data_IF_781774278522
#
_entry.id   IF_781774278522
#
_cell.length_a   1.000
_cell.length_b   1.000
_cell.length_c   1.000
_cell.angle_alpha   90.00
_cell.angle_beta   90.00
_cell.angle_gamma   90.00
#
_symmetry.space_group_name_H-M   'P 1'
#
loop_
_entity.id
_entity.type
_entity.pdbx_description
1 polymer ?
#
# COMPACT_ATOMS: atom_id res chain seq x y z
N UNK A 1 -27.18 11.44 9.81
CA UNK A 1 -27.74 11.36 11.37
C UNK A 1 -29.11 11.95 11.02
N UNK A 2 -30.32 11.74 11.31
CA UNK A 2 -31.70 12.80 11.03
C UNK A 2 -31.49 13.30 13.27
N UNK A 3 -32.84 14.27 12.44
CA UNK A 3 -33.19 15.25 13.68
C UNK A 3 -33.17 14.48 15.59
N UNK A 4 -33.85 13.30 15.13
CA UNK A 4 -34.44 12.35 16.09
C UNK A 4 -32.89 11.85 17.01
N UNK A 5 -32.03 11.43 16.34
CA UNK A 5 -30.78 10.57 17.23
C UNK A 5 -29.71 11.61 17.43
N UNK A 6 -29.95 13.27 17.09
CA UNK A 6 -29.30 13.95 18.11
C UNK A 6 -29.48 14.65 19.28
N UNK A 7 -31.50 14.21 19.07
CA UNK A 7 -31.88 14.56 21.30
C UNK A 7 -31.45 13.76 21.60
N UNK A 8 -31.25 13.02 21.52
CA UNK A 8 -31.07 11.28 22.69
C UNK A 8 -29.09 11.57 22.76
N UNK A 9 -28.31 13.01 22.38
CA UNK A 9 -26.83 12.46 22.70
C UNK A 9 -26.89 13.55 24.02
N UNK A 10 -26.26 13.31 24.71
CA UNK A 10 -25.57 14.13 25.85
C UNK A 10 -24.88 15.28 25.45
N UNK A 11 -25.48 16.11 26.50
CA UNK A 11 -24.81 17.41 25.99
C UNK A 11 -23.57 18.22 25.88
N UNK A 12 -22.11 17.35 26.07
CA UNK A 12 -20.90 17.24 26.14
C UNK A 12 -20.71 16.95 25.19
N UNK A 13 -21.43 15.81 24.18
CA UNK A 13 -20.76 15.21 22.64
C UNK A 13 -21.91 16.08 21.68
N UNK A 14 -22.60 16.67 22.08
CA UNK A 14 -23.33 17.48 20.94
C UNK A 14 -22.23 18.95 20.91
N UNK A 15 -21.72 19.23 22.13
CA UNK A 15 -20.44 20.24 22.01
C UNK A 15 -19.52 19.69 20.71
N UNK A 16 -18.83 18.86 21.04
CA UNK A 16 -17.53 17.94 20.71
C UNK A 16 -18.50 18.48 18.98
N UNK A 17 -19.33 17.91 18.90
CA UNK A 17 -19.72 17.54 17.22
C UNK A 17 -19.72 19.36 16.81
N UNK A 18 -20.04 19.93 16.83
CA UNK A 18 -20.47 20.78 17.23
C UNK A 18 -19.44 22.05 16.68
N UNK A 19 -17.95 21.71 18.09
CA UNK A 19 -16.67 22.32 17.62
C UNK A 19 -16.07 21.54 15.94
N UNK A 20 -16.32 20.26 15.89
CA UNK A 20 -15.67 19.60 14.93
C UNK A 20 -16.31 20.10 13.75
N UNK A 21 -17.78 19.95 13.53
CA UNK A 21 -18.23 20.64 12.50
C UNK A 21 -17.81 22.15 12.34
N UNK A 22 -17.64 23.05 12.98
CA UNK A 22 -16.64 24.66 13.08
C UNK A 22 -16.00 24.66 12.46
N UNK A 23 -15.07 23.33 13.13
CA UNK A 23 -13.74 23.42 12.50
C UNK A 23 -13.39 23.18 10.90
N UNK A 24 -14.36 22.05 10.80
CA UNK A 24 -14.57 21.28 9.10
C UNK A 24 -14.99 22.65 7.89
N UNK A 25 -16.09 22.95 8.24
CA UNK A 25 -16.74 24.59 8.17
C UNK A 25 -15.49 25.32 7.82
N UNK A 26 -14.72 25.69 8.82
CA UNK A 26 -13.69 27.05 8.75
C UNK A 26 -12.70 26.49 7.58
N UNK A 27 -11.95 25.27 7.96
CA UNK A 27 -10.92 24.10 6.74
C UNK A 27 -11.46 24.43 5.39
N UNK A 28 -12.97 24.11 5.26
CA UNK A 28 -13.58 24.48 3.91
C UNK A 28 -13.13 25.72 3.11
N UNK A 29 -13.46 26.60 3.72
CA UNK A 29 -13.51 27.98 3.98
C UNK A 29 -12.41 28.46 2.96
N UNK A 30 -11.24 27.95 3.82
CA UNK A 30 -10.07 28.46 3.91
C UNK A 30 -9.63 27.55 2.28
N UNK A 31 -9.86 26.49 2.40
CA UNK A 31 -9.62 25.90 1.29
C UNK A 31 -10.32 26.39 -0.01
N UNK A 32 -11.68 26.88 0.06
CA UNK A 32 -11.77 27.26 -1.17
C UNK A 32 -11.59 28.71 -1.14
N UNK A 33 -11.22 29.51 -0.63
CA UNK A 33 -10.20 30.80 -0.73
C UNK A 33 -9.01 30.03 -1.66
N UNK A 34 -8.03 29.22 -1.37
CA UNK A 34 -7.06 28.49 -1.61
C UNK A 34 -6.88 28.10 -3.15
N UNK A 35 -8.01 27.42 -3.74
CA UNK A 35 -8.00 26.33 -4.30
C UNK A 35 -9.56 26.69 -5.39
N UNK A 36 -10.22 27.61 -5.05
CA UNK A 36 -11.55 27.81 -5.91
C UNK A 36 -12.51 27.11 -5.74
N UNK A 37 -13.58 26.80 -6.42
CA UNK A 37 -15.01 26.57 -6.14
C UNK A 37 -15.48 25.09 -6.25
N UNK A 38 -13.75 24.92 -6.98
CA UNK A 38 -13.91 22.94 -7.49
C UNK A 38 -12.99 22.15 -6.46
N UNK A 39 -12.09 23.02 -5.82
CA UNK A 39 -10.83 22.43 -4.81
C UNK A 39 -11.37 21.86 -3.89
N UNK A 40 -12.65 23.29 -3.11
CA UNK A 40 -13.45 22.91 -1.84
C UNK A 40 -14.32 21.30 -2.15
N UNK A 41 -15.15 21.28 -3.04
CA UNK A 41 -16.15 19.91 -3.35
C UNK A 41 -15.08 18.80 -3.77
N UNK A 42 -13.65 18.90 -3.60
CA UNK A 42 -12.44 17.66 -4.25
C UNK A 42 -12.44 16.98 -2.54
N UNK A 43 -12.25 18.17 -1.54
CA UNK A 43 -12.17 18.31 -0.31
C UNK A 43 -12.98 17.43 0.45
N UNK A 44 -14.00 17.49 0.42
CA UNK A 44 -15.47 16.80 1.43
C UNK A 44 -15.59 15.44 0.47
N UNK A 45 -15.10 14.93 -0.73
CA UNK A 45 -15.31 13.86 -1.25
C UNK A 45 -13.92 12.99 -0.48
N UNK A 46 -12.83 13.84 -0.48
CA UNK A 46 -11.97 13.10 -0.07
C UNK A 46 -11.87 12.65 1.35
N UNK A 47 -12.37 13.71 2.49
CA UNK A 47 -12.24 13.64 4.06
C UNK A 47 -13.75 12.35 3.98
N UNK A 48 -14.89 12.16 3.21
CA UNK A 48 -15.50 12.08 3.37
C UNK A 48 -15.56 10.16 3.20
N UNK A 49 -14.45 10.59 2.16
CA UNK A 49 -14.11 8.36 1.67
C UNK A 49 -13.20 8.39 2.82
N UNK A 50 -12.14 8.86 3.67
CA UNK A 50 -11.13 8.72 4.90
C UNK A 50 -12.18 8.72 5.87
N UNK A 51 -13.22 8.98 6.49
CA UNK A 51 -13.99 8.77 7.41
C UNK A 51 -14.81 7.47 7.07
N UNK A 52 -15.55 7.29 5.87
CA UNK A 52 -15.88 5.78 5.56
C UNK A 52 -15.18 5.01 5.73
N UNK A 53 -13.51 5.04 5.03
CA UNK A 53 -12.80 3.93 5.65
C UNK A 53 -11.85 3.47 6.73
N UNK A 54 -12.11 4.69 7.92
CA UNK A 54 -11.60 4.84 9.53
C UNK A 54 -13.26 4.39 10.35
N UNK A 55 -13.97 4.88 9.70
CA UNK A 55 -15.54 4.13 10.21
C UNK A 55 -15.35 1.98 9.98
N UNK A 56 -15.02 2.03 9.08
CA UNK A 56 -15.09 0.23 8.55
C UNK A 56 -13.68 -0.11 9.29
N UNK A 57 -12.53 0.72 10.04
CA UNK A 57 -11.57 -0.30 10.30
C UNK A 57 -11.43 -0.33 11.76
N UNK A 58 -12.39 0.51 12.79
CA UNK A 58 -12.57 0.09 13.86
C UNK A 58 -13.26 -0.54 14.11
N UNK A 59 -14.69 -1.20 13.26
CA UNK A 59 -16.00 -1.56 13.41
C UNK A 59 -15.11 -3.22 12.83
N UNK A 60 -13.73 -3.98 12.98
CA UNK A 60 -12.99 -5.27 12.51
C UNK A 60 -12.65 -5.47 13.45
N UNK A 61 -12.79 -5.26 14.46
CA UNK A 61 -11.60 -5.67 15.80
C UNK A 61 -12.70 -7.17 16.62
N UNK A 62 -13.97 -6.88 16.24
CA UNK A 62 -14.63 -8.31 16.82
C UNK A 62 -15.70 -8.93 15.78
N UNK A 63 -14.89 -10.04 15.46
CA UNK A 63 -15.59 -10.99 14.80
C UNK A 63 -14.33 -11.90 14.91
N UNK A 64 -14.00 -12.69 15.36
CA UNK A 64 -13.82 -14.17 15.21
C UNK A 64 -14.75 -15.20 14.87
N UNK A 65 -14.39 -16.23 13.89
CA UNK A 65 -15.33 -17.62 14.06
C UNK A 65 -16.56 -18.08 13.73
N UNK A 66 -16.90 -18.62 12.41
CA UNK A 66 -17.44 -19.48 11.95
C UNK A 66 -17.26 -19.83 10.99
N UNK A 67 -16.69 -21.04 11.03
CA UNK A 67 -16.01 -21.67 9.57
C UNK A 67 -17.44 -22.31 8.87
N UNK A 68 -16.85 -22.54 7.43
CA UNK A 68 -17.92 -23.72 6.55
C UNK A 68 -16.81 -23.23 5.34
N UNK A 69 -16.44 -24.80 5.16
CA UNK A 69 -15.81 -25.15 4.25
C UNK A 69 -16.19 -25.12 2.81
N UNK A 70 -14.96 -25.17 1.93
CA UNK A 70 -15.50 -24.83 0.59
C UNK A 70 -13.99 -25.10 -0.30
N UNK A 71 -14.39 -25.88 -1.40
CA UNK A 71 -13.07 -26.29 -2.51
C UNK A 71 -12.02 -25.03 -2.21
N UNK A 72 -10.81 -26.46 -1.92
CA UNK A 72 -9.63 -26.65 -2.66
C UNK A 72 -8.90 -26.73 -4.07
N UNK A 73 -9.34 -25.25 -4.20
CA UNK A 73 -8.69 -25.19 -5.79
C UNK A 73 -7.47 -24.50 -5.87
N UNK A 74 -6.11 -24.72 -4.27
CA UNK A 74 -4.71 -23.77 -5.09
C UNK A 74 -4.41 -24.08 -6.28
N UNK A 75 -4.30 -22.68 -6.73
CA UNK A 75 -3.55 -22.66 -7.89
C UNK A 75 -1.87 -22.36 -7.33
N UNK A 76 -1.33 -24.27 -8.00
CA UNK A 76 -0.20 -24.33 -7.61
C UNK A 76 0.82 -23.42 -8.84
N UNK A 77 1.11 -22.41 -8.13
CA UNK A 77 2.56 -21.88 -8.52
C UNK A 77 3.63 -22.83 -8.94
N UNK A 78 4.43 -23.41 -9.80
CA UNK A 78 4.49 -24.44 -10.62
C UNK A 78 6.72 -24.31 -9.20
N UNK A 79 6.45 -24.79 -8.17
CA UNK A 79 8.17 -24.38 -7.13
C UNK A 79 8.93 -25.54 -7.65
N UNK A 80 9.70 -23.97 -8.23
CA UNK A 80 11.28 -24.52 -8.75
C UNK A 80 11.99 -24.89 -7.40
N UNK A 81 12.62 -26.06 -7.73
CA UNK A 81 13.60 -26.24 -6.45
C UNK A 81 14.64 -24.87 -5.78
N UNK A 82 14.36 -24.33 -4.71
CA UNK A 82 15.07 -23.33 -3.87
C UNK A 82 16.81 -24.52 -3.84
N UNK A 83 17.46 -23.74 -4.76
CA UNK A 83 18.60 -24.12 -4.42
C UNK A 83 19.16 -22.33 -4.38
N UNK A 84 20.02 -22.69 -3.13
CA UNK A 84 20.21 -21.34 -2.20
C UNK A 84 20.46 -19.84 -2.49
N UNK A 85 19.35 -19.27 -2.30
CA UNK A 85 19.39 -17.80 -2.94
C UNK A 85 21.02 -17.12 -2.27
N UNK A 86 20.85 -16.68 -3.91
CA UNK A 86 21.64 -15.91 -3.94
C UNK A 86 21.68 -14.91 -2.34
N UNK A 87 22.80 -14.55 -1.45
CA UNK A 87 22.44 -13.85 -0.36
C UNK A 87 21.71 -12.67 -0.21
N UNK A 88 20.76 -12.38 -0.42
CA UNK A 88 19.85 -11.27 -0.39
C UNK A 88 20.43 -9.72 -0.30
N UNK A 89 21.25 -9.94 0.75
CA UNK A 89 21.99 -8.93 1.47
C UNK A 89 22.91 -8.18 0.01
N UNK A 90 23.97 -9.06 -0.43
CA UNK A 90 24.63 -8.13 -1.44
C UNK A 90 23.61 -7.53 -2.72
N UNK A 91 22.53 -7.97 -3.28
CA UNK A 91 21.86 -7.50 -3.93
C UNK A 91 21.00 -6.44 -3.44
N UNK A 92 20.47 -6.14 -2.78
CA UNK A 92 19.35 -5.31 -1.87
C UNK A 92 20.71 -4.62 -0.98
N UNK A 93 21.84 -4.19 -0.95
CA UNK A 93 22.72 -3.07 -0.52
C UNK A 93 22.74 -1.92 -1.24
N UNK A 94 22.90 -2.40 -2.43
CA UNK A 94 23.29 -1.12 -3.15
C UNK A 94 22.01 -0.08 -3.43
N UNK A 95 20.69 -0.88 -3.56
CA UNK A 95 19.23 -0.79 -3.45
C UNK A 95 18.83 -0.07 -2.12
N UNK A 96 19.48 -0.01 -0.99
CA UNK A 96 18.76 0.54 0.48
C UNK A 96 19.22 2.19 0.27
N UNK A 97 18.01 2.87 0.32
CA UNK A 97 18.00 4.70 0.86
C UNK A 97 16.60 4.77 -0.06
N UNK A 98 16.35 6.00 -0.02
CA UNK A 98 15.36 7.09 -0.51
C UNK A 98 15.82 7.13 -2.16
N UNK A 99 14.26 7.25 -2.88
CA UNK A 99 14.15 7.21 -4.23
C UNK A 99 13.05 8.11 -3.94
N UNK A 100 13.48 8.97 -5.30
CA UNK A 100 12.20 10.26 -5.82
C UNK A 100 11.50 9.81 -7.10
N UNK A 101 10.39 9.17 -6.89
CA UNK A 101 9.92 8.94 -8.47
C UNK A 101 10.48 10.08 -9.48
N UNK A 102 10.25 9.66 -10.98
CA UNK A 102 10.94 10.13 -11.90
C UNK A 102 9.38 10.17 -12.39
N UNK A 103 8.21 10.82 -12.57
CA UNK A 103 6.87 11.21 -13.76
C UNK A 103 6.83 11.03 -15.27
N UNK A 104 8.19 11.92 -15.67
CA UNK A 104 8.57 12.25 -16.95
C UNK A 104 8.79 10.79 -17.54
N UNK A 105 9.58 9.64 -16.76
CA UNK A 105 10.18 8.19 -17.42
C UNK A 105 9.72 7.05 -16.62
N UNK A 106 8.53 7.21 -15.61
CA UNK A 106 7.82 6.26 -15.30
C UNK A 106 6.48 6.14 -15.84
N UNK A 107 6.23 4.31 -15.84
CA UNK A 107 4.26 4.56 -17.13
C UNK A 107 3.61 5.01 -15.93
N UNK A 108 2.64 5.40 -16.57
CA UNK A 108 1.28 6.18 -16.07
C UNK A 108 0.62 4.62 -15.45
N UNK A 109 0.10 4.69 -14.51
CA UNK A 109 -0.45 3.55 -13.37
C UNK A 109 -2.29 3.13 -13.79
N UNK A 110 -2.50 3.94 -14.90
CA UNK A 110 -4.20 3.87 -15.47
C UNK A 110 -4.90 2.52 -15.92
N UNK A 111 -4.01 1.60 -16.25
CA UNK A 111 -4.33 0.18 -16.75
C UNK A 111 -4.03 -0.64 -15.49
N UNK A 112 -3.12 -0.14 -14.89
CA UNK A 112 -3.15 -1.04 -13.60
C UNK A 112 -4.38 -0.94 -12.70
N UNK A 113 -4.58 0.76 -12.19
CA UNK A 113 -5.97 0.87 -11.57
C UNK A 113 -7.18 0.57 -12.46
N UNK A 114 -7.46 0.39 -13.56
CA UNK A 114 -8.28 -0.20 -14.50
C UNK A 114 -8.76 -1.69 -14.35
N UNK A 115 -7.11 -1.84 -14.10
CA UNK A 115 -7.48 -4.13 -13.52
C UNK A 115 -7.89 -3.89 -12.26
N UNK A 116 -6.69 -3.12 -11.62
CA UNK A 116 -7.71 -3.31 -10.33
C UNK A 116 -8.93 -3.21 -9.75
N UNK A 117 -9.84 -2.26 -10.04
CA UNK A 117 -11.03 -1.94 -10.40
C UNK A 117 -10.95 -0.63 -8.92
N UNK A 118 -9.79 -0.10 -9.34
CA UNK A 118 -9.62 1.18 -8.08
C UNK A 118 -10.56 2.33 -8.46
N UNK A 119 -11.28 2.69 -7.69
CA UNK A 119 -12.05 3.93 -7.91
C UNK A 119 -11.08 5.25 -7.90
N UNK A 120 -11.87 6.61 -8.66
CA UNK A 120 -11.32 7.92 -9.27
C UNK A 120 -10.30 8.66 -7.62
N UNK A 121 -10.88 8.12 -6.61
CA UNK A 121 -10.17 8.56 -5.27
C UNK A 121 -8.70 8.17 -4.76
N UNK A 122 -8.72 6.50 -4.75
CA UNK A 122 -7.86 6.31 -4.36
C UNK A 122 -6.56 6.04 -6.12
N UNK A 123 -7.28 6.16 -6.80
CA UNK A 123 -6.42 6.45 -8.46
C UNK A 123 -5.55 8.04 -8.69
N UNK A 124 -6.01 8.84 -7.75
CA UNK A 124 -5.54 10.38 -7.46
C UNK A 124 -4.79 9.83 -6.45
N UNK A 125 -4.86 9.13 -5.10
CA UNK A 125 -3.84 9.09 -4.55
C UNK A 125 -2.66 8.38 -4.86
N UNK A 126 -2.69 7.45 -5.30
CA UNK A 126 -1.19 6.65 -5.97
C UNK A 126 -0.77 7.61 -6.95
N UNK A 127 -1.18 8.72 -7.82
CA UNK A 127 -0.54 9.37 -7.99
C UNK A 127 0.24 10.81 -7.40
N UNK A 128 -0.57 10.64 -5.60
CA UNK A 128 0.50 11.35 -4.88
C UNK A 128 1.29 10.70 -4.34
N UNK A 129 2.27 9.50 -4.68
CA UNK A 129 2.90 8.87 -4.31
C UNK A 129 4.16 9.40 -4.60
N UNK A 130 5.34 9.68 -3.80
CA UNK A 130 6.34 10.60 -4.44
C UNK A 130 7.75 9.71 -4.57
N UNK A 131 7.87 8.50 -4.39
CA UNK A 131 9.19 8.06 -4.30
C UNK A 131 9.19 6.48 -3.67
N UNK A 132 9.99 6.12 -3.33
CA UNK A 132 10.29 4.71 -2.64
C UNK A 132 11.25 4.76 -1.51
N UNK A 133 11.27 3.90 -0.55
CA UNK A 133 12.52 3.89 0.57
C UNK A 133 12.13 2.53 0.80
N UNK A 134 13.57 1.96 1.01
CA UNK A 134 14.24 1.02 1.20
C UNK A 134 14.53 0.54 2.24
N UNK A 135 14.56 0.01 3.33
CA UNK A 135 15.28 0.51 4.84
C UNK A 135 15.53 -1.60 4.90
N UNK A 136 16.45 -1.89 5.65
CA UNK A 136 16.48 -2.94 6.83
C UNK A 136 16.46 -2.79 8.05
N UNK A 137 15.89 -3.67 8.46
CA UNK A 137 15.62 -2.94 10.28
C UNK A 137 15.48 -4.09 10.67
N UNK A 138 16.04 -4.62 12.11
CA UNK A 138 16.51 -5.82 13.17
C UNK A 138 14.87 -5.82 13.39
N UNK A 139 14.24 -7.11 13.00
CA UNK A 139 12.95 -7.09 13.82
C UNK A 139 13.40 -7.35 15.90
N UNK A 140 13.01 -6.60 16.61
CA UNK A 140 12.81 -6.37 17.81
C UNK A 140 11.74 -6.66 18.87
N UNK A 141 11.17 -7.75 19.49
CA UNK A 141 9.87 -7.85 20.12
C UNK A 141 10.00 -9.11 20.76
N UNK A 142 11.09 -9.55 21.55
CA UNK A 142 11.24 -11.00 21.98
C UNK A 142 11.87 -11.70 21.81
N UNK A 143 12.44 -12.85 23.20
CA UNK A 143 13.49 -13.38 23.15
C UNK A 143 14.19 -14.74 22.14
N UNK A 144 13.54 -14.48 21.09
CA UNK A 144 13.45 -15.13 19.97
C UNK A 144 14.04 -14.62 18.50
N UNK A 145 14.67 -15.29 18.20
CA UNK A 145 16.11 -14.77 17.60
C UNK A 145 15.79 -13.09 16.80
N UNK A 146 16.54 -11.66 16.52
CA UNK A 146 16.45 -10.54 15.68
C UNK A 146 16.52 -10.92 14.37
N UNK A 147 14.99 -11.27 13.44
CA UNK A 147 14.53 -11.24 12.21
C UNK A 147 15.04 -10.16 11.41
N UNK A 148 16.18 -9.89 10.96
CA UNK A 148 16.31 -8.38 9.66
C UNK A 148 14.90 -9.07 8.68
N UNK A 149 14.48 -7.73 8.36
CA UNK A 149 13.13 -7.42 7.87
C UNK A 149 13.73 -6.15 6.61
N UNK A 150 13.57 -6.70 5.15
CA UNK A 150 13.36 -5.63 4.40
C UNK A 150 12.13 -4.36 4.87
N UNK A 151 12.25 -3.03 4.79
CA UNK A 151 10.87 -2.43 5.27
C UNK A 151 11.06 -1.64 3.30
N UNK A 152 9.42 -1.54 3.23
CA UNK A 152 9.66 -0.80 1.79
C UNK A 152 8.40 -0.34 2.00
N UNK A 153 8.85 1.44 1.59
CA UNK A 153 8.00 2.67 2.23
C UNK A 153 7.62 2.93 1.06
N UNK A 154 6.41 3.18 1.26
CA UNK A 154 6.10 4.36 -0.67
C UNK A 154 5.49 5.95 0.40
N UNK A 155 5.98 6.45 0.07
CA UNK A 155 5.56 8.10 1.11
C UNK A 155 4.63 8.66 0.07
N UNK A 156 3.94 9.01 0.60
CA UNK A 156 2.44 10.01 -0.19
C UNK A 156 2.51 11.39 0.74
N UNK A 157 2.15 12.23 -0.58
CA UNK A 157 1.87 13.66 0.61
C UNK A 157 0.28 13.58 1.36
N UNK A 158 -0.28 12.73 1.38
CA UNK A 158 -1.50 11.90 1.73
C UNK A 158 -0.85 11.72 3.12
N UNK A 159 -0.92 11.68 4.13
CA UNK A 159 -0.77 11.19 5.27
C UNK A 159 -1.64 9.89 5.43
N UNK A 160 -2.83 9.99 5.26
CA UNK A 160 -3.35 8.72 5.70
C UNK A 160 -3.15 7.17 4.36
N UNK A 161 -2.25 8.13 3.37
CA UNK A 161 -2.43 6.74 2.19
C UNK A 161 -0.29 6.93 1.99
N UNK A 162 -0.50 6.03 3.16
CA UNK A 162 1.31 6.04 3.35
C UNK A 162 0.92 4.02 3.19
N UNK A 163 2.06 3.54 2.46
CA UNK A 163 2.41 2.59 2.23
C UNK A 163 3.95 1.39 3.00
N UNK A 164 3.71 0.36 3.94
CA UNK A 164 4.79 0.17 4.89
C UNK A 164 4.43 -1.65 4.48
N UNK A 165 5.53 -1.89 3.46
CA UNK A 165 5.58 -3.11 3.68
C UNK A 165 6.99 -4.14 4.37
N UNK A 166 6.42 -5.14 4.58
CA UNK A 166 7.36 -6.07 5.49
C UNK A 166 7.61 -6.91 4.64
N UNK A 167 9.23 -7.72 4.75
CA UNK A 167 9.78 -9.04 3.82
C UNK A 167 10.70 -9.46 5.26
N UNK A 168 10.66 -10.83 5.32
CA UNK A 168 11.21 -11.46 5.77
C UNK A 168 12.99 -11.27 4.64
N UNK A 169 14.19 -11.72 5.31
CA UNK A 169 15.50 -11.75 4.45
C UNK A 169 15.46 -12.63 4.58
N UNK A 170 15.36 -13.71 5.71
CA UNK A 170 15.16 -15.32 5.31
C UNK A 170 15.43 -15.83 4.41
N UNK A 171 14.61 -15.22 3.73
CA UNK A 171 14.40 -16.21 2.16
C UNK A 171 13.50 -17.51 1.79
N UNK A 172 13.10 -17.66 3.37
CA UNK A 172 11.96 -18.79 3.72
C UNK A 172 10.63 -18.31 4.03
N UNK A 173 10.88 -17.62 4.80
CA UNK A 173 9.37 -16.89 5.31
C UNK A 173 8.24 -15.90 4.30
N UNK A 174 7.11 -16.71 3.97
CA UNK A 174 5.89 -15.33 3.77
C UNK A 174 5.54 -14.80 4.99
N UNK A 175 5.74 -13.40 4.21
CA UNK A 175 5.23 -12.33 5.74
C UNK A 175 3.85 -11.95 4.81
N UNK A 176 3.15 -11.28 5.50
CA UNK A 176 1.68 -10.99 5.70
C UNK A 176 1.31 -8.85 5.63
N UNK A 177 1.19 -8.71 4.52
CA UNK A 177 1.24 -7.44 4.12
C UNK A 177 -0.31 -6.82 3.82
N UNK A 178 -0.64 -5.76 3.80
CA UNK A 178 -2.06 -5.22 3.36
C UNK A 178 -1.54 -4.91 2.09
N UNK A 179 -2.50 -5.77 1.35
CA UNK A 179 -3.51 -5.51 -0.14
C UNK A 179 -2.95 -3.80 -0.29
N UNK A 180 -2.03 -3.47 -1.66
CA UNK A 180 -1.79 -2.70 -2.49
C UNK A 180 -3.55 -2.13 -3.02
N UNK A 181 -4.32 -2.39 -2.78
CA UNK A 181 -5.87 -1.85 -3.36
C UNK A 181 -6.25 -1.47 -2.54
N UNK A 182 -6.20 -1.06 -1.62
CA UNK A 182 -6.78 -0.72 -0.10
C UNK A 182 -7.71 -1.39 0.31
N UNK A 183 -8.23 -2.50 -0.18
CA UNK A 183 -9.29 -3.39 0.19
C UNK A 183 -9.17 -4.08 1.48
N UNK A 184 -9.84 -4.67 1.75
CA UNK A 184 -9.66 -5.66 3.17
C UNK A 184 -8.67 -6.83 3.01
N UNK A 185 -8.42 -7.15 4.00
CA UNK A 185 -7.66 -8.81 3.47
C UNK A 185 -6.11 -8.46 3.64
N UNK A 186 -5.51 -9.10 3.66
CA UNK A 186 -3.99 -9.44 3.10
C UNK A 186 -3.56 -9.85 1.68
N UNK A 187 -2.09 -9.98 1.47
CA UNK A 187 -1.56 -10.33 0.56
C UNK A 187 0.15 -11.31 1.46
N UNK A 188 -0.01 -12.49 1.16
CA UNK A 188 1.70 -13.27 1.11
C UNK A 188 2.38 -12.85 0.39
N UNK A 189 3.78 -12.51 1.15
CA UNK A 189 4.28 -11.29 0.30
C UNK A 189 6.14 -12.31 0.63
N UNK A 190 6.46 -12.30 -0.27
CA UNK A 190 8.04 -12.58 -0.37
C UNK A 190 8.72 -11.56 -0.92
N UNK A 191 10.60 -12.14 -0.94
CA UNK A 191 11.29 -11.44 -1.74
C UNK A 191 12.43 -12.83 -1.34
N UNK A 192 13.62 -12.19 -3.24
CA UNK A 192 14.77 -13.00 -3.09
C UNK A 192 15.27 -12.11 -4.14
N UNK A 193 16.69 -13.05 -4.00
CA UNK A 193 17.49 -12.22 -5.06
C UNK A 193 17.27 -12.73 -6.23
N UNK A 194 17.45 -12.07 -7.60
CA UNK A 194 17.46 -12.84 -8.94
C UNK A 194 18.91 -12.87 -9.23
N UNK A 195 19.01 -13.60 -10.36
CA UNK A 195 20.18 -13.22 -11.05
C UNK A 195 20.60 -12.18 -11.74
N UNK A 196 21.80 -11.33 -11.62
CA UNK A 196 21.79 -10.10 -12.53
C UNK A 196 21.94 -8.92 -11.06
N UNK A 197 21.47 -9.66 -9.99
CA UNK A 197 21.76 -8.82 -8.45
C UNK A 197 20.07 -7.78 -8.60
N UNK A 198 19.23 -7.87 -9.32
CA UNK A 198 17.58 -7.60 -8.98
C UNK A 198 17.04 -8.33 -8.28
N UNK A 199 16.31 -7.62 -7.15
CA UNK A 199 15.43 -8.06 -6.33
C UNK A 199 13.90 -8.37 -6.69
N UNK A 200 13.69 -9.45 -6.50
CA UNK A 200 12.07 -9.64 -6.65
C UNK A 200 10.81 -9.85 -5.41
N UNK A 201 10.19 -8.61 -5.42
CA UNK A 201 9.09 -8.87 -4.33
C UNK A 201 8.09 -9.33 -5.25
N UNK A 202 7.80 -10.12 -4.29
CA UNK A 202 6.14 -11.40 -4.97
C UNK A 202 5.02 -11.00 -3.73
N UNK A 203 4.02 -10.28 -4.38
CA UNK A 203 3.02 -10.33 -3.22
C UNK A 203 1.93 -11.26 -4.08
N UNK A 204 0.70 -11.75 -3.33
CA UNK A 204 0.07 -12.47 -3.13
C UNK A 204 -1.32 -12.42 -2.79
N UNK A 205 -2.44 -12.47 -3.29
CA UNK A 205 -3.60 -12.58 -2.62
C UNK A 205 -5.01 -12.96 -2.96
N UNK A 206 -6.12 -13.21 -2.07
CA UNK A 206 -7.12 -14.14 -2.76
C UNK A 206 -8.62 -13.48 -2.47
N UNK A 207 -9.32 -14.03 -3.08
CA UNK A 207 -10.73 -13.13 -2.84
C UNK A 207 -11.63 -13.13 -3.96
N UNK A 208 -12.21 -12.36 -3.61
CA UNK A 208 -13.19 -11.70 -5.27
C UNK A 208 -12.70 -11.11 -6.25
N UNK A 209 -11.12 -10.53 -5.94
CA UNK A 209 -10.22 -10.11 -6.98
C UNK A 209 -8.86 -10.59 -7.12
N UNK A 210 -9.22 -11.97 -6.95
CA UNK A 210 -7.59 -12.72 -6.87
C UNK A 210 -6.83 -12.35 -7.66
N UNK A 211 -5.66 -12.44 -7.14
CA UNK A 211 -4.07 -11.42 -7.86
C UNK A 211 -2.56 -11.56 -7.51
N UNK A 212 -1.97 -11.45 -8.12
CA UNK A 212 -0.84 -11.37 -7.70
C UNK A 212 0.17 -9.69 -8.35
N UNK A 213 1.27 -9.39 -7.51
CA UNK A 213 2.15 -8.51 -7.76
C UNK A 213 3.32 -8.66 -7.68
N UNK A 214 3.94 -8.67 -8.55
CA UNK A 214 5.53 -9.11 -8.73
C UNK A 214 6.23 -7.75 -9.25
N UNK A 215 7.28 -7.41 -8.27
CA UNK A 215 8.11 -6.42 -8.54
C UNK A 215 9.30 -6.67 -8.55
N UNK A 216 9.77 -6.49 -9.89
CA UNK A 216 11.50 -6.61 -10.11
C UNK A 216 12.22 -5.27 -10.01
N UNK A 217 13.33 -4.89 -8.78
CA UNK A 217 13.61 -3.92 -8.45
C UNK A 217 15.56 -4.18 -9.05
N UNK A 218 15.46 -3.38 -10.18
CA UNK A 218 16.81 -3.59 -10.59
C UNK A 218 17.51 -2.41 -10.60
N UNK A 219 19.16 -2.19 -10.37
CA UNK A 219 19.92 -0.49 -10.40
C UNK A 219 19.75 -0.44 -12.08
N UNK A 220 20.11 0.41 -12.73
CA UNK A 220 20.54 1.14 -13.72
C UNK A 220 21.46 2.00 -14.05
N UNK A 221 22.88 1.90 -13.38
CA UNK A 221 23.61 3.14 -13.33
C UNK A 221 23.14 3.37 -11.98
N UNK A 222 23.30 4.43 -11.65
CA UNK A 222 22.53 5.40 -10.69
C UNK A 222 20.83 5.40 -9.99
N UNK A 223 19.90 4.43 -11.03
CA UNK A 223 18.44 4.85 -11.07
C UNK A 223 18.07 3.27 -10.19
N UNK A 224 17.01 3.42 -9.63
CA UNK A 224 16.60 2.07 -9.21
C UNK A 224 15.20 2.10 -10.30
N UNK A 225 14.82 0.95 -11.11
CA UNK A 225 14.26 0.96 -12.15
C UNK A 225 13.49 -0.08 -11.46
N UNK A 226 11.86 -0.39 -11.12
CA UNK A 226 11.01 -1.05 -10.36
C UNK A 226 9.62 -1.44 -11.92
N UNK A 227 10.19 -2.54 -12.12
CA UNK A 227 9.23 -3.30 -13.48
C UNK A 227 8.14 -4.45 -12.94
N UNK A 228 7.00 -3.52 -12.20
CA UNK A 228 6.11 -4.77 -11.86
C UNK A 228 4.99 -5.32 -12.74
N UNK A 229 4.65 -6.28 -12.42
CA UNK A 229 3.99 -7.59 -13.34
C UNK A 229 2.45 -7.16 -12.24
N UNK A 230 1.31 -6.71 -12.45
CA UNK A 230 0.17 -7.06 -11.93
C UNK A 230 -0.45 -7.67 -13.04
N UNK A 231 -1.30 -9.09 -11.85
CA UNK A 231 -2.07 -10.43 -12.60
C UNK A 231 -3.57 -9.80 -11.95
N UNK A 232 -4.50 -9.89 -12.36
CA UNK A 232 -5.69 -10.43 -11.71
C UNK A 232 -6.58 -11.28 -12.28
N UNK A 233 -7.21 -11.86 -11.79
CA UNK A 233 -8.09 -13.04 -12.54
C UNK A 233 -7.65 -13.58 -14.43
N UNK A 234 -6.41 -13.75 -14.07
CA UNK A 234 -5.76 -13.98 -15.40
C UNK A 234 -5.26 -12.70 -16.45
N UNK A 235 -5.99 -11.82 -16.25
CA UNK A 235 -5.41 -10.84 -16.98
C UNK A 235 -3.82 -9.83 -16.33
N UNK A 236 -3.03 -9.47 -17.18
CA UNK A 236 -2.19 -9.14 -17.24
C UNK A 236 -1.61 -7.67 -17.28
N UNK A 237 -0.80 -6.89 -16.42
CA UNK A 237 -0.87 -5.51 -16.71
C UNK A 237 1.14 -5.92 -16.20
N UNK A 238 1.97 -4.68 -17.04
CA UNK A 238 3.09 -4.66 -17.01
C UNK A 238 3.29 -3.31 -16.82
N UNK A 239 4.13 -2.67 -16.24
CA UNK A 239 4.11 -1.24 -16.22
C UNK A 239 5.55 -0.86 -15.40
N UNK A 240 6.99 0.20 -15.64
CA UNK A 240 7.80 0.47 -14.81
C UNK A 240 8.16 1.77 -14.26
N UNK A 241 8.55 1.66 -13.33
CA UNK A 241 8.80 3.12 -12.24
C UNK A 241 10.54 3.30 -11.99
N UNK A 242 10.67 4.17 -12.86
CA UNK A 242 11.93 5.01 -12.78
C UNK A 242 12.10 5.83 -11.54
N UNK A 243 12.98 5.53 -10.69
CA UNK A 243 13.25 6.48 -9.43
C UNK A 243 14.79 7.10 -9.69
N UNK A 244 15.44 8.23 -8.76
CA UNK A 244 16.28 8.89 -9.01
C UNK A 244 16.78 8.76 -6.89
N UNK A 245 17.93 8.58 -7.24
CA UNK A 245 18.26 8.33 -5.74
C UNK A 245 18.48 10.17 -4.76
N UNK A 246 17.93 10.20 -3.62
CA UNK A 246 17.69 11.53 -2.82
C UNK A 246 18.85 11.01 -2.11
N UNK A 247 20.08 11.73 -1.91
CA UNK A 247 20.92 12.16 -0.93
C UNK A 247 20.37 12.39 -0.10
N UNK A 248 20.04 12.26 1.33
CA UNK A 248 19.94 12.23 2.46
C UNK A 248 21.14 12.95 3.52
#
# INVERSE_FOLDING_TARGET
>A
LTAKTLATLPTRDLLRLAGAACAAWAATLALRELVGPLGATFFWLVLGAAAFIAADADAGAEAEATGVGGSDRRVRLAEAPVRLAPSLRPALAPMIGRWAKDYGRSDTLDAACDLWRINFVVRNAMNLVRGLELRVERGGGGEEAEEEQLIVLLPSVVKWFKIREHYSLDGSSETRNRRRDLRRGGARSSVRACPGGAVRITNAWDGSLTGSLVDELSLRGEELVVTSTLTICGQKVVFNTTYTRIEG
#
